data_IF_096973612452
#
_entry.id   IF_096973612452
#
_cell.length_a   1.000
_cell.length_b   1.000
_cell.length_c   1.000
_cell.angle_alpha   90.00
_cell.angle_beta   90.00
_cell.angle_gamma   90.00
#
_symmetry.space_group_name_H-M   'P 1'
#
loop_
_entity.id
_entity.type
_entity.pdbx_description
1 polymer ?
#
# COMPACT_ATOMS: atom_id res chain seq x y z
N UNK A 1 18.81 -16.85 2.64
CA UNK A 1 17.91 -16.75 1.21
C UNK A 1 16.65 -16.26 1.51
N UNK A 2 15.70 -17.15 2.71
CA UNK A 2 14.43 -16.41 2.72
C UNK A 2 14.66 -14.80 2.97
N UNK A 3 15.19 -14.23 4.49
CA UNK A 3 15.57 -13.49 4.22
C UNK A 3 15.52 -11.94 3.49
N UNK A 4 16.02 -12.68 2.39
CA UNK A 4 16.70 -11.56 1.54
C UNK A 4 15.18 -11.26 0.50
N UNK A 5 14.24 -12.81 0.54
CA UNK A 5 13.11 -12.52 0.20
C UNK A 5 11.86 -11.95 0.15
N UNK A 6 11.69 -12.23 1.85
CA UNK A 6 10.79 -11.54 2.33
C UNK A 6 11.24 -10.07 2.49
N UNK A 7 12.68 -9.66 2.51
CA UNK A 7 12.68 -8.37 2.64
C UNK A 7 12.63 -7.75 1.36
N UNK A 8 12.90 -8.31 0.24
CA UNK A 8 12.78 -7.91 -0.88
C UNK A 8 10.86 -7.55 -1.16
N UNK A 9 9.90 -8.14 -0.73
CA UNK A 9 8.54 -8.49 -0.79
C UNK A 9 8.42 -7.12 0.04
N UNK A 10 8.77 -7.04 1.15
CA UNK A 10 8.51 -5.32 1.96
C UNK A 10 8.87 -4.35 1.31
N UNK A 11 9.78 -4.62 0.58
CA UNK A 11 10.53 -3.28 0.18
C UNK A 11 9.75 -2.45 -1.27
N UNK A 12 9.53 -3.65 -2.06
CA UNK A 12 8.20 -3.83 -3.07
C UNK A 12 6.90 -2.86 -3.01
N UNK A 13 6.38 -3.67 -1.81
CA UNK A 13 5.37 -3.26 -0.83
C UNK A 13 5.21 -1.41 -0.36
N UNK A 14 6.72 -1.41 0.21
CA UNK A 14 6.34 -0.03 0.53
C UNK A 14 7.00 0.83 -0.53
N UNK A 15 8.00 0.46 -1.91
CA UNK A 15 7.65 1.05 -2.53
C UNK A 15 6.26 1.91 -3.42
N UNK A 16 5.87 0.20 -4.26
CA UNK A 16 4.43 0.35 -4.79
C UNK A 16 3.28 1.25 -3.73
N UNK A 17 3.48 1.06 -2.34
CA UNK A 17 2.59 2.20 -1.64
C UNK A 17 2.94 3.51 -1.63
N UNK A 18 4.44 3.63 -1.83
CA UNK A 18 4.49 5.22 -1.72
C UNK A 18 4.17 5.72 -3.15
N UNK A 19 4.23 5.02 -4.42
CA UNK A 19 4.04 5.37 -5.48
C UNK A 19 2.92 5.71 -5.79
N UNK A 20 1.77 4.76 -5.23
CA UNK A 20 0.49 5.28 -4.84
C UNK A 20 -0.03 6.46 -4.08
N UNK A 21 0.73 6.96 -2.98
CA UNK A 21 0.66 8.25 -2.08
C UNK A 21 0.96 9.04 -2.88
N UNK A 22 2.54 9.55 -3.45
CA UNK A 22 3.25 10.13 -4.14
C UNK A 22 1.61 10.36 -5.47
N UNK A 23 1.23 9.22 -6.48
CA UNK A 23 -0.16 9.65 -7.26
C UNK A 23 -1.30 10.58 -6.20
N UNK A 24 -1.87 10.02 -5.26
CA UNK A 24 -2.43 11.05 -4.59
C UNK A 24 -2.30 12.29 -4.21
N UNK A 25 -1.42 12.43 -3.45
CA UNK A 25 -0.43 13.80 -3.38
C UNK A 25 -0.30 14.57 -4.62
N UNK A 26 -0.30 14.06 -5.80
CA UNK A 26 -0.04 15.02 -7.40
C UNK A 26 -1.29 15.13 -7.50
N UNK A 27 -2.51 14.23 -7.15
CA UNK A 27 -3.88 14.41 -7.09
C UNK A 27 -4.31 13.49 -8.80
N UNK A 28 -3.61 13.18 -9.11
CA UNK A 28 -3.39 11.99 -10.41
C UNK A 28 -3.92 10.69 -10.61
N UNK A 29 -4.74 10.26 -9.16
CA UNK A 29 -5.24 9.07 -8.92
C UNK A 29 -6.25 8.61 -9.65
N UNK A 30 -7.01 9.50 -10.19
CA UNK A 30 -7.97 9.48 -11.20
C UNK A 30 -8.16 9.72 -12.87
N UNK A 31 -6.64 10.04 -13.05
CA UNK A 31 -6.13 10.44 -14.31
C UNK A 31 -6.16 8.99 -15.34
N UNK A 32 -6.87 8.52 -15.97
CA UNK A 32 -7.05 7.86 -16.74
C UNK A 32 -5.83 7.44 -17.85
N UNK A 33 -4.61 8.15 -17.50
CA UNK A 33 -3.38 7.83 -18.54
C UNK A 33 -3.07 7.30 -17.50
N UNK A 34 -2.57 7.31 -16.22
CA UNK A 34 -1.69 6.91 -15.10
C UNK A 34 -2.33 6.04 -13.84
N UNK A 35 -3.70 6.58 -13.93
CA UNK A 35 -4.56 6.17 -12.84
C UNK A 35 -4.77 4.64 -13.18
N UNK A 36 -5.77 4.23 -11.53
CA UNK A 36 -6.89 3.03 -11.43
C UNK A 36 -8.38 3.39 -12.16
N UNK A 37 -8.99 2.26 -12.88
CA UNK A 37 -10.17 2.29 -13.19
C UNK A 37 -11.05 3.00 -11.82
N UNK A 38 -11.42 4.33 -11.96
CA UNK A 38 -11.65 5.15 -11.37
C UNK A 38 -13.87 5.19 -11.94
N UNK A 39 -14.72 5.37 -11.36
CA UNK A 39 -15.94 5.45 -11.94
C UNK A 39 -16.36 6.89 -12.37
N UNK A 40 -17.02 7.07 -13.57
CA UNK A 40 -17.01 8.62 -14.29
C UNK A 40 -17.42 8.95 -13.18
N UNK A 41 -18.66 9.47 -12.80
CA UNK A 41 -19.06 10.24 -11.70
C UNK A 41 -17.85 10.93 -10.58
N UNK A 42 -17.39 10.09 -10.10
CA UNK A 42 -16.41 10.58 -9.04
C UNK A 42 -15.09 11.32 -10.47
N UNK A 43 -14.76 10.52 -11.48
CA UNK A 43 -13.86 11.65 -12.30
C UNK A 43 -14.77 12.71 -13.10
N UNK A 44 -16.12 13.32 -12.73
CA UNK A 44 -16.65 14.33 -12.93
C UNK A 44 -16.45 15.18 -11.54
N UNK A 45 -16.84 15.21 -11.02
CA UNK A 45 -16.96 15.66 -9.59
C UNK A 45 -15.46 16.08 -8.84
N UNK A 46 -15.49 17.42 -8.97
CA UNK A 46 -13.79 17.73 -8.18
C UNK A 46 -13.64 17.72 -7.03
N UNK A 47 -14.94 17.57 -6.23
CA UNK A 47 -15.15 17.97 -4.65
C UNK A 47 -14.76 15.75 -4.33
N UNK A 48 -15.43 15.04 -5.04
CA UNK A 48 -15.13 13.42 -5.09
C UNK A 48 -13.76 13.38 -5.34
N UNK A 49 -13.12 13.79 -6.51
CA UNK A 49 -11.74 13.31 -6.99
C UNK A 49 -11.00 13.96 -5.89
N UNK A 50 -11.06 14.82 -5.31
CA UNK A 50 -9.91 15.68 -4.04
C UNK A 50 -10.15 14.67 -3.27
N UNK A 51 -11.29 14.10 -2.33
CA UNK A 51 -11.63 12.65 -1.42
C UNK A 51 -10.94 11.90 -1.67
N UNK A 52 -10.94 11.39 -3.06
CA UNK A 52 -10.63 10.02 -3.26
C UNK A 52 -9.04 10.01 -3.21
N UNK A 53 -8.19 11.30 -3.61
CA UNK A 53 -6.80 11.71 -3.67
C UNK A 53 -6.50 11.47 -1.98
N UNK A 54 -6.86 12.17 -1.46
CA UNK A 54 -6.40 12.35 -0.08
C UNK A 54 -6.87 10.99 0.75
N UNK A 55 -7.75 10.10 0.55
CA UNK A 55 -7.82 8.82 1.10
C UNK A 55 -6.99 7.75 0.51
N UNK A 56 -6.08 7.68 -0.37
CA UNK A 56 -5.26 7.01 -1.27
C UNK A 56 -3.72 7.43 -0.82
N UNK A 57 -3.72 9.10 -0.87
CA UNK A 57 -2.41 9.72 -0.10
C UNK A 57 -2.14 8.75 1.21
N UNK A 58 -2.99 8.82 2.36
CA UNK A 58 -3.04 8.67 3.60
C UNK A 58 -3.04 7.08 4.12
N UNK A 59 -3.55 6.47 3.35
CA UNK A 59 -3.76 4.83 3.44
C UNK A 59 -2.66 4.32 2.68
N UNK A 60 -2.20 5.04 1.62
CA UNK A 60 -1.23 4.30 0.67
C UNK A 60 -0.21 4.46 1.92
N UNK A 61 0.29 5.94 2.15
CA UNK A 61 1.50 6.59 3.61
C UNK A 61 1.74 5.41 4.30
N UNK A 62 0.27 5.53 4.93
CA UNK A 62 0.20 4.55 6.46
C UNK A 62 0.58 2.74 6.18
N UNK A 63 0.08 2.11 4.86
CA UNK A 63 1.25 1.28 4.23
C UNK A 63 2.52 0.72 3.94
N UNK A 64 3.09 2.49 3.43
CA UNK A 64 4.55 2.47 3.09
C UNK A 64 5.42 2.37 4.32
N UNK A 65 4.80 3.49 5.53
CA UNK A 65 4.99 3.44 6.62
C UNK A 65 4.97 1.91 7.29
N UNK A 66 4.43 0.99 7.32
CA UNK A 66 4.48 0.10 7.84
C UNK A 66 5.08 -0.75 7.63
N UNK A 67 5.48 -0.93 5.67
CA UNK A 67 6.66 -1.65 5.02
C UNK A 67 7.87 -1.57 5.95
N UNK A 68 8.07 -0.12 6.68
CA UNK A 68 9.68 0.52 7.15
C UNK A 68 9.96 -0.87 8.07
N UNK A 69 9.03 -1.26 9.43
CA UNK A 69 9.25 -1.70 10.49
C UNK A 69 10.41 -3.37 9.87
N UNK A 70 9.60 -3.83 9.38
CA UNK A 70 10.21 -5.84 8.57
C UNK A 70 11.61 -5.60 8.00
N UNK A 71 11.45 -4.12 7.34
CA UNK A 71 12.97 -4.07 6.54
C UNK A 71 13.97 -3.20 7.33
N UNK A 72 13.75 -2.42 8.80
CA UNK A 72 14.57 -2.09 9.94
C UNK A 72 14.97 -3.78 10.29
N UNK A 73 13.69 -4.56 10.55
CA UNK A 73 14.32 -5.57 11.12
C UNK A 73 15.04 -6.75 10.51
N UNK A 74 14.86 -7.08 9.40
CA UNK A 74 15.34 -8.00 8.78
C UNK A 74 16.49 -7.27 7.85
N UNK A 75 16.91 -6.15 8.00
CA UNK A 75 18.12 -5.33 7.36
C UNK A 75 19.25 -5.34 8.17
N UNK A 76 18.42 -5.22 9.45
CA UNK A 76 19.41 -5.18 11.01
C UNK A 76 20.02 -6.47 11.58
N UNK A 77 18.99 -7.48 11.03
CA UNK A 77 19.37 -9.14 11.09
C UNK A 77 20.26 -9.30 9.99
N UNK A 78 20.37 -9.30 9.00
CA UNK A 78 21.18 -9.60 7.80
C UNK A 78 22.70 -8.47 7.91
N UNK A 79 23.03 -7.84 8.58
CA UNK A 79 24.00 -6.86 8.66
C UNK A 79 24.69 -7.65 10.08
N UNK A 80 23.83 -7.90 10.67
CA UNK A 80 24.86 -8.13 12.48
C UNK A 80 25.15 -9.91 11.89
N UNK A 81 24.20 -11.05 11.43
CA UNK A 81 24.55 -12.30 10.72
C UNK A 81 23.81 -12.79 9.87
N UNK A 82 24.59 -13.35 8.83
CA UNK A 82 24.10 -13.27 7.27
C UNK A 82 23.49 -14.81 7.43
N UNK A 83 23.84 -15.73 8.66
CA UNK A 83 23.24 -16.87 8.75
C UNK A 83 21.94 -17.45 9.49
N UNK A 84 21.80 -16.37 9.90
CA UNK A 84 19.81 -16.96 11.12
C UNK A 84 18.88 -17.46 9.93
N UNK A 85 18.53 -18.56 10.55
CA UNK A 85 17.66 -19.20 9.61
C UNK A 85 15.67 -18.70 10.28
N UNK A 86 14.87 -18.20 9.13
CA UNK A 86 13.77 -18.13 9.50
C UNK A 86 13.12 -19.10 9.85
N UNK A 87 12.55 -19.18 11.21
CA UNK A 87 11.60 -20.26 11.83
C UNK A 87 10.33 -20.21 11.13
N UNK A 88 9.70 -21.07 11.07
CA UNK A 88 8.88 -21.49 10.28
C UNK A 88 7.43 -20.41 10.71
N UNK A 89 7.50 -20.24 12.70
CA UNK A 89 6.38 -19.42 12.65
C UNK A 89 7.06 -18.09 12.69
N UNK A 90 8.26 -17.23 12.60
CA UNK A 90 8.59 -15.98 12.12
C UNK A 90 8.49 -15.73 10.86
N UNK A 91 8.46 -17.22 9.62
CA UNK A 91 7.28 -16.88 8.59
C UNK A 91 6.14 -16.56 8.02
N UNK A 92 5.22 -17.10 8.99
CA UNK A 92 4.08 -16.63 9.50
C UNK A 92 3.34 -15.91 9.88
N UNK A 93 4.50 -15.07 10.90
CA UNK A 93 4.51 -13.57 11.72
C UNK A 93 4.48 -12.55 10.38
N UNK A 94 5.78 -12.96 9.57
CA UNK A 94 5.94 -11.65 7.92
C UNK A 94 4.93 -11.99 6.90
N UNK A 95 4.12 -13.39 6.57
CA UNK A 95 3.41 -13.24 6.04
C UNK A 95 1.69 -12.76 6.67
N UNK A 96 1.29 -12.88 7.65
CA UNK A 96 0.35 -12.24 8.21
C UNK A 96 0.26 -10.71 8.36
N UNK A 97 1.59 -10.28 8.57
CA UNK A 97 2.34 -8.76 8.74
C UNK A 97 2.15 -8.06 7.50
N UNK A 98 2.24 -8.74 6.05
CA UNK A 98 2.34 -8.48 4.82
C UNK A 98 0.82 -8.68 4.77
N UNK A 99 0.23 -9.28 4.99
CA UNK A 99 -1.47 -9.33 4.54
C UNK A 99 -1.90 -7.99 4.77
N UNK A 100 -1.73 -7.53 6.37
CA UNK A 100 -1.86 -6.35 7.00
C UNK A 100 -1.55 -5.41 6.32
N UNK A 101 0.03 -5.10 5.77
CA UNK A 101 0.08 -4.05 4.92
C UNK A 101 -0.82 -3.73 3.41
N UNK A 102 -0.91 -5.05 2.79
CA UNK A 102 -1.53 -5.17 1.39
C UNK A 102 -3.19 -4.34 2.07
N UNK A 103 -3.88 -5.00 2.85
CA UNK A 103 -5.25 -4.86 3.24
C UNK A 103 -5.45 -2.98 3.81
N UNK A 104 -4.26 -2.80 4.51
CA UNK A 104 -4.51 -1.10 4.66
C UNK A 104 -4.03 -0.38 3.27
N UNK A 105 -3.44 -0.63 2.26
CA UNK A 105 -2.87 -0.06 0.87
C UNK A 105 -3.99 -0.57 0.20
N UNK A 106 -4.83 -1.52 0.51
CA UNK A 106 -5.90 -1.58 -0.86
C UNK A 106 -7.61 -0.92 -0.09
N UNK A 107 -7.41 -0.72 1.08
CA UNK A 107 -9.00 -0.10 1.44
C UNK A 107 -9.18 1.00 0.53
N UNK A 108 -8.60 2.36 0.75
CA UNK A 108 -8.76 3.49 -0.23
C UNK A 108 -9.54 2.76 -1.78
N UNK A 109 -8.89 2.08 -1.92
CA UNK A 109 -9.21 1.63 -3.65
C UNK A 109 -11.12 1.30 -3.58
N UNK A 110 -10.58 0.39 -2.70
CA UNK A 110 -12.41 -0.57 -2.80
C UNK A 110 -12.80 0.93 -2.05
N UNK A 111 -12.43 1.85 -1.44
CA UNK A 111 -13.64 2.64 -1.11
C UNK A 111 -13.95 3.92 -2.05
N UNK A 112 -13.00 4.16 -3.34
CA UNK A 112 -12.87 5.33 -4.00
C UNK A 112 -14.09 4.58 -5.14
N UNK A 113 -13.80 3.01 -5.23
CA UNK A 113 -15.06 2.16 -5.93
C UNK A 113 -16.71 2.49 -5.21
N UNK A 114 -16.52 2.08 -4.21
CA UNK A 114 -18.40 2.62 -3.31
C UNK A 114 -18.45 4.16 -3.89
N UNK A 115 -17.67 4.96 -3.87
CA UNK A 115 -18.22 6.71 -3.66
C UNK A 115 -18.69 6.83 -4.92
N UNK A 116 -18.19 6.04 -6.21
CA UNK A 116 -18.99 6.36 -7.81
C UNK A 116 -20.37 5.50 -7.75
N UNK A 117 -20.66 4.77 -6.79
CA UNK A 117 -22.33 4.46 -7.18
C UNK A 117 -23.06 5.47 -6.37
N UNK A 118 -24.14 5.82 -7.18
CA UNK A 118 -24.99 6.90 -6.27
C UNK A 118 -25.63 5.82 -5.26
N UNK A 119 -25.53 6.27 -3.85
CA UNK A 119 -26.57 5.69 -2.94
C UNK A 119 -27.74 5.98 -3.25
N UNK A 120 -28.52 5.36 -3.68
CA UNK A 120 -30.09 5.42 -3.67
C UNK A 120 -30.58 5.59 -2.42
N UNK A 121 -30.58 6.38 -1.58
CA UNK A 121 -31.18 7.23 -1.03
C UNK A 121 -32.29 8.54 -1.10
#
# INVERSE_FOLDING_TARGET
MAHLFIFGCFLLLGVASSLAALAGYRGTVCDRSVGYEVPAEVTSDPALRRRANSLVAFWCTGSATLSLAPLVALGSTALRDGATSVSTWGLVAFAAYGLVVVTVGAYPFEKVKQLGFPTNR
#
